data_IF_344857181366
#
_entry.id   IF_344857181366
#
_cell.length_a   1.000
_cell.length_b   1.000
_cell.length_c   1.000
_cell.angle_alpha   90.00
_cell.angle_beta   90.00
_cell.angle_gamma   90.00
#
_symmetry.space_group_name_H-M   'P 1'
#
loop_
_entity.id
_entity.type
_entity.pdbx_description
1 polymer ?
#
# COMPACT_ATOMS: atom_id res chain seq x y z
N UNK A 1 -10.99 5.22 24.58
CA UNK A 1 -10.58 6.29 24.00
C UNK A 1 -11.81 6.60 23.02
N UNK A 2 -13.07 7.31 23.08
CA UNK A 2 -14.14 7.14 22.40
C UNK A 2 -14.21 8.26 21.02
N UNK A 3 -13.93 7.59 19.95
CA UNK A 3 -14.04 7.81 18.93
C UNK A 3 -12.76 7.73 17.91
N UNK A 4 -12.42 6.54 17.14
CA UNK A 4 -11.69 6.00 16.53
C UNK A 4 -12.48 6.24 15.22
N UNK A 5 -12.83 7.31 14.73
CA UNK A 5 -13.25 7.12 13.45
C UNK A 5 -12.68 7.17 12.23
N UNK A 6 -12.22 5.78 11.52
CA UNK A 6 -11.64 5.30 10.70
C UNK A 6 -11.81 6.20 9.46
N UNK A 7 -11.57 7.07 8.80
CA UNK A 7 -11.47 8.23 7.35
C UNK A 7 -10.32 7.58 6.67
N UNK A 8 -10.82 7.25 5.54
CA UNK A 8 -9.83 6.82 4.15
C UNK A 8 -9.77 7.94 3.40
N UNK A 9 -8.46 8.71 3.87
CA UNK A 9 -7.88 9.80 2.69
C UNK A 9 -7.31 8.69 1.44
N UNK A 10 -8.09 9.62 0.69
CA UNK A 10 -7.03 9.35 -0.58
C UNK A 10 -6.00 10.39 -1.05
N UNK A 11 -4.96 9.58 -1.05
CA UNK A 11 -3.20 10.64 -0.99
C UNK A 11 -2.63 9.55 -2.25
N UNK A 12 -2.24 10.23 -3.21
CA UNK A 12 -1.32 9.71 -3.75
C UNK A 12 0.18 9.03 -3.22
N UNK A 13 0.52 8.06 -3.37
CA UNK A 13 1.74 7.12 -2.59
C UNK A 13 2.99 7.97 -2.92
N UNK A 14 3.56 8.85 -3.69
CA UNK A 14 4.33 10.13 -3.94
C UNK A 14 4.31 10.88 -2.81
N UNK A 15 3.02 11.59 -2.95
CA UNK A 15 2.86 12.73 -1.58
C UNK A 15 3.16 12.26 -0.59
N UNK A 16 2.74 10.97 -0.01
CA UNK A 16 2.66 10.65 1.33
C UNK A 16 4.26 10.30 2.15
N UNK A 17 4.79 9.60 0.32
CA UNK A 17 6.49 9.69 0.75
C UNK A 17 7.27 10.63 0.93
N UNK A 18 7.34 11.42 0.44
CA UNK A 18 7.23 13.34 0.25
C UNK A 18 7.09 13.69 2.14
N UNK A 19 5.70 13.67 2.96
CA UNK A 19 5.40 14.22 4.36
C UNK A 19 6.25 13.04 5.07
N UNK A 20 5.82 12.42 4.48
CA UNK A 20 7.12 11.14 5.43
C UNK A 20 8.24 11.61 5.76
N UNK A 21 9.27 11.67 4.48
CA UNK A 21 10.23 11.77 4.91
C UNK A 21 10.66 12.87 5.71
N UNK A 22 9.87 14.53 5.04
CA UNK A 22 9.76 15.51 5.34
C UNK A 22 9.80 15.40 7.17
N UNK A 23 8.95 14.65 7.50
CA UNK A 23 8.41 14.48 9.12
C UNK A 23 10.20 14.02 9.88
N UNK A 24 10.35 12.36 9.43
CA UNK A 24 11.51 11.94 9.67
C UNK A 24 12.61 12.60 9.69
N UNK A 25 13.16 13.29 8.67
CA UNK A 25 14.34 14.42 8.63
C UNK A 25 14.32 14.91 9.91
N UNK A 26 12.65 15.49 10.28
CA UNK A 26 12.76 16.30 11.93
C UNK A 26 13.71 16.08 13.01
N UNK A 27 13.47 14.18 12.82
CA UNK A 27 14.24 13.38 13.64
C UNK A 27 15.81 13.15 13.60
N UNK A 28 16.23 13.79 12.70
CA UNK A 28 17.64 13.58 12.13
C UNK A 28 18.00 11.81 11.76
N UNK A 29 16.86 11.39 10.39
CA UNK A 29 16.95 10.40 10.12
C UNK A 29 17.91 10.42 8.82
N UNK A 30 18.95 9.48 9.19
CA UNK A 30 20.61 9.74 7.89
C UNK A 30 19.31 8.72 6.22
N UNK A 31 19.07 9.61 5.43
CA UNK A 31 18.38 8.89 4.13
C UNK A 31 19.57 8.75 3.01
N UNK A 32 20.20 7.25 2.93
CA UNK A 32 20.74 6.58 1.94
C UNK A 32 20.58 6.24 0.64
N UNK A 33 20.15 7.02 -0.43
CA UNK A 33 19.47 6.34 -1.67
C UNK A 33 20.78 5.93 -2.58
N UNK A 34 20.32 4.46 -3.20
CA UNK A 34 21.20 4.06 -3.69
C UNK A 34 22.27 3.22 -3.32
N UNK A 35 21.96 3.28 -1.92
CA UNK A 35 22.47 1.94 -1.19
C UNK A 35 21.41 0.36 -1.00
N UNK A 36 22.23 -0.26 -1.39
CA UNK A 36 20.94 -1.65 -1.42
C UNK A 36 21.89 -2.39 -0.50
N UNK A 37 21.19 -2.93 0.73
CA UNK A 37 21.65 -4.08 1.50
C UNK A 37 21.92 -5.70 0.74
N UNK A 38 23.14 -5.68 0.63
CA UNK A 38 24.15 -6.90 0.42
C UNK A 38 23.61 -8.60 1.00
N UNK A 39 24.10 -7.96 2.19
CA UNK A 39 24.18 -9.23 3.29
C UNK A 39 24.19 -8.71 4.93
N UNK A 40 24.65 -9.79 5.99
CA UNK A 40 24.39 -8.85 7.38
C UNK A 40 24.69 -10.12 7.92
N UNK A 41 25.47 -9.92 8.86
CA UNK A 41 26.67 -11.49 10.34
C UNK A 41 25.63 -10.74 11.81
N UNK A 42 24.96 -11.68 12.16
CA UNK A 42 24.50 -11.51 13.59
C UNK A 42 25.12 -11.75 14.40
N UNK A 43 25.68 -11.12 15.50
CA UNK A 43 26.61 -11.81 16.83
C UNK A 43 25.72 -11.22 18.29
N UNK A 44 26.12 -11.36 18.79
CA UNK A 44 25.57 -11.30 20.66
C UNK A 44 25.56 -9.93 20.67
N UNK A 45 26.29 -9.01 20.19
CA UNK A 45 26.75 -7.39 20.43
C UNK A 45 26.02 -6.28 18.94
N UNK A 46 25.07 -7.58 17.99
CA UNK A 46 24.47 -6.44 17.16
C UNK A 46 24.20 -7.30 15.84
N UNK A 47 24.26 -6.27 15.22
CA UNK A 47 24.61 -6.44 13.82
C UNK A 47 25.50 -5.96 12.73
N UNK A 48 26.32 -6.43 11.94
CA UNK A 48 27.07 -6.16 10.98
C UNK A 48 26.44 -6.23 9.64
N UNK A 49 26.41 -5.01 9.13
CA UNK A 49 25.46 -4.85 7.35
C UNK A 49 26.04 -4.58 6.27
N UNK A 50 25.98 -5.57 5.38
CA UNK A 50 26.83 -5.56 4.21
C UNK A 50 26.10 -4.88 3.00
N UNK A 51 26.34 -3.18 2.81
CA UNK A 51 25.90 -2.58 1.73
C UNK A 51 26.54 -2.39 0.70
N UNK A 52 25.94 -2.02 -0.76
CA UNK A 52 26.30 -1.67 -1.93
C UNK A 52 26.26 -0.13 -2.11
N UNK A 53 27.23 0.18 -1.93
CA UNK A 53 26.94 1.84 -2.50
C UNK A 53 27.40 2.37 -3.76
N UNK A 54 27.08 3.99 -4.41
CA UNK A 54 27.66 3.93 -5.46
C UNK A 54 29.19 4.31 -5.35
N UNK A 55 29.90 4.66 -4.14
CA UNK A 55 31.10 4.82 -4.03
C UNK A 55 31.93 3.56 -4.04
N UNK A 56 31.36 2.21 -3.91
CA UNK A 56 32.00 1.04 -3.54
C UNK A 56 31.07 0.03 -2.63
N UNK A 57 31.22 -1.10 -2.13
CA UNK A 57 30.60 -1.73 -0.83
C UNK A 57 31.78 -0.98 0.26
N UNK A 58 30.52 -1.35 1.90
CA UNK A 58 30.82 -0.87 2.73
C UNK A 58 29.96 -1.72 4.03
N UNK A 59 30.32 -1.50 4.73
CA UNK A 59 29.77 -2.11 6.12
C UNK A 59 29.73 -0.81 7.11
N UNK A 60 28.34 -1.71 7.71
CA UNK A 60 27.74 -0.64 9.06
C UNK A 60 27.12 -1.38 10.13
N UNK A 61 27.92 -1.41 11.28
CA UNK A 61 27.72 -1.71 12.58
C UNK A 61 26.15 -0.99 12.98
N UNK A 62 25.08 -2.01 13.68
CA UNK A 62 23.97 -1.11 14.28
C UNK A 62 24.08 -2.55 15.50
N UNK A 63 22.71 -1.84 16.22
CA UNK A 63 22.30 -3.42 17.26
C UNK A 63 20.79 -4.05 16.57
N UNK A 64 20.31 -3.46 15.88
CA UNK A 64 19.21 -3.94 15.05
C UNK A 64 18.89 -3.39 13.59
N UNK A 65 18.55 -4.20 12.74
CA UNK A 65 18.39 -4.10 11.00
C UNK A 65 17.25 -4.54 11.44
N UNK A 66 16.33 -3.67 10.61
CA UNK A 66 14.74 -4.17 10.73
C UNK A 66 14.67 -3.79 8.71
N UNK A 67 13.90 -4.76 8.10
CA UNK A 67 13.29 -5.09 6.97
C UNK A 67 11.99 -4.33 6.56
N UNK A 68 12.32 -3.44 6.18
CA UNK A 68 11.34 -2.43 5.44
C UNK A 68 11.36 -2.50 3.85
N UNK A 69 12.07 -3.55 3.55
CA UNK A 69 12.56 -3.47 2.19
C UNK A 69 11.27 -4.24 1.12
N UNK A 70 9.94 -4.00 1.85
CA UNK A 70 8.90 -5.00 0.57
C UNK A 70 8.22 -6.27 0.70
N UNK A 71 7.31 -6.88 -0.06
CA UNK A 71 6.74 -7.97 -0.40
C UNK A 71 8.46 -9.26 -0.36
N UNK A 72 8.97 -8.89 -1.82
CA UNK A 72 10.19 -9.61 -1.68
C UNK A 72 11.79 -9.58 -0.97
N UNK A 73 11.63 -8.85 0.09
CA UNK A 73 12.29 -8.44 1.02
C UNK A 73 13.81 -9.68 1.49
N UNK A 74 14.66 -8.55 0.70
CA UNK A 74 15.84 -9.70 0.85
C UNK A 74 16.34 -9.88 2.28
N UNK A 75 16.15 -8.74 2.91
CA UNK A 75 16.18 -8.84 4.53
C UNK A 75 15.73 -10.09 5.37
N UNK A 76 14.44 -10.14 4.63
CA UNK A 76 13.79 -11.67 5.35
C UNK A 76 14.48 -13.22 4.74
N UNK A 77 14.58 -13.10 3.71
CA UNK A 77 15.32 -13.80 2.70
C UNK A 77 17.09 -14.31 3.71
N UNK A 78 17.81 -13.03 3.89
CA UNK A 78 19.04 -13.43 4.52
C UNK A 78 18.77 -13.56 5.44
N UNK A 79 17.98 -13.49 6.63
CA UNK A 79 17.56 -14.17 7.84
C UNK A 79 17.36 -15.23 8.05
N UNK A 80 16.88 -16.33 6.77
CA UNK A 80 16.23 -17.35 6.91
C UNK A 80 14.38 -17.18 7.24
N UNK A 81 14.19 -16.22 7.18
CA UNK A 81 12.72 -16.85 7.65
C UNK A 81 11.56 -16.79 6.68
N UNK A 82 10.79 -18.29 7.08
CA UNK A 82 9.82 -18.96 6.45
C UNK A 82 8.98 -17.47 5.91
N UNK A 83 8.49 -17.87 5.31
CA UNK A 83 7.12 -16.64 4.16
C UNK A 83 6.18 -18.05 3.70
N UNK A 84 5.29 -18.81 4.23
CA UNK A 84 4.77 -19.43 3.90
C UNK A 84 3.49 -18.93 3.55
N UNK A 85 2.90 -19.16 1.75
CA UNK A 85 1.84 -18.55 1.62
C UNK A 85 1.66 -18.70 0.14
N UNK A 86 0.53 -18.55 -0.44
CA UNK A 86 0.41 -18.84 -1.72
C UNK A 86 0.01 -17.52 -2.85
N UNK A 87 1.16 -17.28 -3.87
CA UNK A 87 0.68 -16.30 -4.79
C UNK A 87 -0.26 -16.60 -6.15
N UNK A 88 -1.41 -15.97 -5.50
CA UNK A 88 -2.70 -16.51 -6.64
C UNK A 88 -2.63 -15.50 -7.62
N UNK A 89 -2.55 -15.53 -9.14
CA UNK A 89 -2.67 -14.63 -9.88
C UNK A 89 -4.19 -14.29 -10.60
N UNK A 90 -4.98 -15.88 -9.96
CA UNK A 90 -6.23 -15.36 -10.05
C UNK A 90 -7.09 -14.41 -9.39
N UNK A 91 -6.69 -14.12 -8.21
CA UNK A 91 -7.34 -12.89 -7.49
C UNK A 91 -7.00 -11.86 -7.54
N UNK A 92 -7.62 -11.32 -8.50
CA UNK A 92 -7.53 -10.14 -8.40
C UNK A 92 -8.58 -9.39 -7.17
N UNK A 93 -7.83 -8.48 -5.97
CA UNK A 93 -8.69 -8.10 -4.90
C UNK A 93 -8.67 -6.39 -5.38
N UNK A 94 -10.41 -6.53 -6.01
CA UNK A 94 -10.92 -5.10 -6.11
C UNK A 94 -11.77 -4.56 -4.53
N UNK A 95 -10.62 -3.74 -4.07
CA UNK A 95 -11.37 -3.16 -2.80
C UNK A 95 -12.31 -1.97 -3.55
N UNK A 96 -13.36 -2.09 -3.67
CA UNK A 96 -14.30 -1.45 -4.24
C UNK A 96 -15.07 -0.61 -2.13
N UNK A 97 -14.97 0.44 -2.43
CA UNK A 97 -15.93 1.32 -1.54
C UNK A 97 -17.15 1.97 -1.95
N UNK A 98 -17.92 1.29 -1.97
CA UNK A 98 -19.02 1.49 -2.29
C UNK A 98 -20.02 1.96 -1.27
N UNK A 99 -20.53 3.09 -1.47
CA UNK A 99 -21.36 4.11 -0.88
C UNK A 99 -23.04 3.21 -1.21
N UNK A 100 -23.38 2.60 -0.27
CA UNK A 100 -24.77 1.85 -0.72
C UNK A 100 -25.05 2.62 -0.99
N UNK A 101 -26.48 3.02 -2.13
CA UNK A 101 -27.15 3.76 -2.81
C UNK A 101 -28.44 3.81 -1.76
N UNK A 102 -29.15 5.08 -1.13
CA UNK A 102 -30.46 5.05 -0.88
C UNK A 102 -31.56 3.70 -1.97
N UNK A 103 -31.92 3.17 -1.16
CA UNK A 103 -32.80 2.01 -1.30
C UNK A 103 -33.57 1.94 -3.17
N UNK A 104 -34.24 2.88 -3.33
CA UNK A 104 -35.31 4.22 -4.02
C UNK A 104 -34.86 4.16 -5.45
N UNK A 105 -33.42 4.24 -5.29
CA UNK A 105 -32.16 4.31 -6.41
C UNK A 105 -32.54 3.56 -7.59
N UNK A 106 -32.85 2.16 -7.07
CA UNK A 106 -32.45 0.91 -7.48
C UNK A 106 -33.54 0.36 -8.34
N UNK A 107 -33.58 -0.03 -9.45
CA UNK A 107 -34.91 -0.50 -10.10
C UNK A 107 -35.02 -1.68 -9.11
N UNK A 108 -36.12 -2.28 -8.63
CA UNK A 108 -36.47 -3.69 -8.05
C UNK A 108 -36.66 -4.85 -9.00
N UNK A 109 -37.19 -4.48 -10.27
CA UNK A 109 -37.23 -5.41 -10.86
C UNK A 109 -36.02 -5.80 -12.22
N UNK A 110 -35.05 -4.59 -12.42
CA UNK A 110 -34.13 -5.10 -13.31
C UNK A 110 -32.75 -4.87 -12.49
N UNK A 111 -33.12 -4.53 -11.63
CA UNK A 111 -31.53 -4.43 -10.76
C UNK A 111 -30.71 -2.74 -11.23
N UNK A 112 -31.14 -2.11 -12.12
CA UNK A 112 -30.70 -0.95 -12.32
C UNK A 112 -30.42 0.41 -11.20
N UNK A 113 -29.02 1.28 -11.31
CA UNK A 113 -29.27 1.90 -10.40
C UNK A 113 -29.72 3.42 -11.21
N UNK A 114 -30.56 4.13 -10.68
CA UNK A 114 -31.51 5.89 -11.19
C UNK A 114 -30.32 6.61 -10.26
N UNK A 115 -29.22 7.05 -10.95
CA UNK A 115 -28.81 8.20 -10.18
C UNK A 115 -29.16 9.65 -10.77
N UNK A 116 -29.51 10.22 -9.90
CA UNK A 116 -30.14 11.61 -9.90
C UNK A 116 -28.98 12.10 -11.10
N UNK A 117 -29.80 12.88 -11.87
CA UNK A 117 -29.38 14.11 -12.90
C UNK A 117 -27.78 13.27 -13.44
N UNK A 118 -28.30 11.53 -13.51
CA UNK A 118 -26.95 10.62 -14.58
C UNK A 118 -27.95 10.25 -15.37
N UNK A 119 -29.14 9.22 -14.87
CA UNK A 119 -29.95 8.49 -15.31
C UNK A 119 -29.55 7.00 -14.71
N UNK A 120 -30.04 6.24 -15.66
CA UNK A 120 -30.18 4.84 -15.49
C UNK A 120 -28.88 4.09 -15.69
N UNK A 121 -28.42 3.52 -14.68
CA UNK A 121 -27.12 2.64 -14.72
C UNK A 121 -27.33 1.33 -14.73
N UNK A 122 -26.76 0.08 -15.44
CA UNK A 122 -27.26 -0.74 -15.58
C UNK A 122 -26.68 -1.66 -14.61
N UNK A 123 -26.42 -2.71 -14.13
CA UNK A 123 -25.95 -3.47 -13.64
C UNK A 123 -24.80 -4.39 -13.86
N UNK A 124 -23.27 -4.64 -13.69
CA UNK A 124 -22.54 -5.11 -13.99
C UNK A 124 -21.75 -4.09 -14.84
N UNK A 125 -21.93 -2.85 -15.55
CA UNK A 125 -21.09 -2.10 -16.30
C UNK A 125 -20.57 -1.46 -15.82
N UNK A 126 -19.29 -0.42 -16.20
CA UNK A 126 -18.64 0.61 -15.56
C UNK A 126 -19.17 2.10 -16.38
N UNK A 127 -19.51 3.01 -15.83
CA UNK A 127 -19.37 4.01 -15.98
C UNK A 127 -18.36 4.95 -15.77
N UNK A 128 -17.87 5.25 -16.66
CA UNK A 128 -17.49 6.81 -16.09
C UNK A 128 -18.14 8.03 -16.22
N UNK A 129 -18.37 8.95 -14.93
CA UNK A 129 -19.02 10.31 -15.31
C UNK A 129 -17.52 11.28 -15.39
N UNK A 130 -18.14 12.54 -15.87
CA UNK A 130 -17.25 13.67 -16.15
C UNK A 130 -16.50 14.37 -14.64
N UNK A 131 -17.01 13.46 -14.12
CA UNK A 131 -16.41 14.42 -12.77
C UNK A 131 -15.17 13.55 -12.00
N UNK A 132 -15.02 12.45 -12.86
CA UNK A 132 -13.76 11.19 -12.84
C UNK A 132 -14.53 10.09 -11.40
N UNK A 133 -15.51 10.06 -11.28
CA UNK A 133 -16.22 9.21 -10.23
C UNK A 133 -16.25 7.72 -11.53
N UNK A 134 -16.35 6.87 -10.96
CA UNK A 134 -17.18 5.45 -11.47
C UNK A 134 -18.09 4.98 -10.88
N UNK A 135 -19.24 4.63 -11.48
CA UNK A 135 -20.37 4.07 -11.11
C UNK A 135 -20.50 2.93 -11.59
N UNK A 136 -20.77 1.49 -10.67
CA UNK A 136 -21.08 0.39 -11.19
C UNK A 136 -21.87 -0.09 -10.13
N UNK A 137 -22.98 -0.69 -10.39
CA UNK A 137 -23.83 -1.77 -9.65
C UNK A 137 -23.15 -3.33 -9.77
N UNK A 138 -23.18 -3.70 -8.59
CA UNK A 138 -22.44 -4.93 -8.10
C UNK A 138 -24.39 -5.50 -7.59
N UNK A 139 -24.35 -7.15 -8.08
CA UNK A 139 -25.99 -7.37 -7.46
C UNK A 139 -25.15 -8.19 -5.79
#
# INVERSE_FOLDING_TARGET
>A
MPNHQLYTLRVEQPRLIEVLLAAAQKYGVDFRWGHALTGFDQGDDGVTVNIAGPDGAYELATEYLIGADGGSSITRKLAGIDFPGMSSYDVIEHVTFGVLPPLDWVDPVNGSLNVPGFGAVPPRQYFRTPTASSVGACN
#
